data_IF_076437453707
#
_entry.id   IF_076437453707
#
_cell.length_a   1.000
_cell.length_b   1.000
_cell.length_c   1.000
_cell.angle_alpha   90.00
_cell.angle_beta   90.00
_cell.angle_gamma   90.00
#
_symmetry.space_group_name_H-M   'P 1'
#
loop_
_entity.id
_entity.type
_entity.pdbx_description
1 polymer ?
#
# COMPACT_ATOMS: atom_id res chain seq x y z
N UNK A 1 10.09 7.55 20.55
CA UNK A 1 9.14 7.13 20.68
C UNK A 1 8.28 5.98 19.36
N UNK A 2 8.20 6.62 18.55
CA UNK A 2 7.84 6.04 16.81
C UNK A 2 8.68 4.64 16.83
N UNK A 3 10.11 4.17 17.40
CA UNK A 3 10.68 3.20 17.11
C UNK A 3 10.19 2.13 18.27
N UNK A 4 9.86 2.55 19.28
CA UNK A 4 9.21 1.96 20.24
C UNK A 4 7.74 1.11 19.75
N UNK A 5 6.87 1.61 19.40
CA UNK A 5 5.86 1.60 18.73
C UNK A 5 6.11 0.52 17.78
N UNK A 6 6.52 0.77 17.00
CA UNK A 6 6.93 -0.45 15.71
C UNK A 6 7.73 -1.85 16.46
N UNK A 7 8.68 -1.46 17.77
CA UNK A 7 9.36 -2.78 18.42
C UNK A 7 7.71 -3.82 18.96
N UNK A 8 6.97 -3.14 19.39
CA UNK A 8 5.54 -3.45 20.16
C UNK A 8 4.64 -4.02 18.76
N UNK A 9 4.72 -3.52 17.60
CA UNK A 9 3.67 -3.53 16.44
C UNK A 9 4.06 -5.43 16.18
N UNK A 10 5.68 -5.42 15.87
CA UNK A 10 6.02 -6.60 15.65
C UNK A 10 6.33 -7.55 16.40
N UNK A 11 5.93 -7.30 17.85
CA UNK A 11 5.53 -8.34 19.11
C UNK A 11 4.43 -8.48 19.28
N UNK A 12 3.48 -7.54 18.90
CA UNK A 12 2.61 -8.29 18.93
C UNK A 12 2.16 -9.19 17.50
N UNK A 13 2.08 -8.95 16.42
CA UNK A 13 2.09 -10.05 15.40
C UNK A 13 3.16 -11.15 15.40
N UNK A 14 3.99 -11.04 16.33
CA UNK A 14 4.70 -12.47 16.60
C UNK A 14 3.98 -13.24 17.56
N UNK A 15 3.57 -12.28 18.54
CA UNK A 15 2.96 -13.12 19.75
C UNK A 15 1.11 -13.59 18.88
N UNK A 16 0.44 -12.90 18.63
CA UNK A 16 -0.56 -13.03 17.44
C UNK A 16 -0.37 -14.90 16.66
N UNK A 17 0.77 -14.91 15.93
CA UNK A 17 1.37 -15.96 15.12
C UNK A 17 1.32 -17.07 16.31
N UNK A 18 2.23 -17.35 17.15
CA UNK A 18 1.81 -17.91 18.04
C UNK A 18 0.87 -18.49 18.71
N UNK A 19 -0.13 -17.73 18.57
CA UNK A 19 -1.58 -17.88 19.09
C UNK A 19 -2.20 -18.80 18.12
N UNK A 20 -1.88 -18.78 16.85
CA UNK A 20 -2.10 -19.07 15.77
C UNK A 20 -1.85 -20.35 15.77
N UNK A 21 -0.59 -20.91 15.81
CA UNK A 21 -0.08 -21.80 16.41
C UNK A 21 -0.58 -23.16 16.90
N UNK A 22 -0.98 -22.68 18.30
CA UNK A 22 -1.89 -23.45 19.17
C UNK A 22 -2.96 -23.56 19.24
N UNK A 23 -4.11 -22.96 18.40
CA UNK A 23 -5.42 -22.06 18.26
C UNK A 23 -5.69 -23.17 17.01
N UNK A 24 -5.35 -22.84 15.76
CA UNK A 24 -5.65 -23.09 14.37
C UNK A 24 -4.84 -24.82 13.97
N UNK A 25 -3.25 -24.92 14.73
CA UNK A 25 -2.50 -25.75 14.42
C UNK A 25 -2.01 -26.32 12.81
N UNK A 26 -2.26 -25.57 12.19
CA UNK A 26 -1.76 -25.21 10.78
C UNK A 26 -0.58 -25.91 10.20
N UNK A 27 0.49 -25.96 11.09
CA UNK A 27 1.75 -26.85 11.28
C UNK A 27 1.36 -27.99 11.46
N UNK A 28 0.65 -28.57 11.96
CA UNK A 28 0.64 -30.44 11.84
C UNK A 28 -0.49 -30.98 10.73
N UNK A 29 -1.19 -29.71 9.91
CA UNK A 29 -1.63 -30.11 8.26
C UNK A 29 -0.73 -29.94 7.36
N UNK A 30 0.61 -28.76 7.38
CA UNK A 30 1.74 -28.92 6.92
C UNK A 30 2.66 -28.12 7.52
N UNK A 31 3.85 -28.44 8.21
CA UNK A 31 4.92 -27.37 8.72
C UNK A 31 5.39 -26.09 7.48
N UNK A 32 5.79 -26.24 6.22
CA UNK A 32 5.71 -25.27 5.33
C UNK A 32 4.61 -24.43 5.52
N UNK A 33 3.26 -25.14 5.57
CA UNK A 33 2.36 -23.28 5.50
C UNK A 33 2.32 -22.57 6.67
N UNK A 34 2.44 -23.16 8.07
CA UNK A 34 2.62 -21.79 9.27
C UNK A 34 4.08 -21.13 8.76
N UNK A 35 5.14 -21.99 8.92
CA UNK A 35 6.38 -20.86 8.49
C UNK A 35 6.53 -20.52 7.31
N UNK A 36 6.16 -20.47 6.59
CA UNK A 36 5.81 -19.49 5.04
C UNK A 36 4.89 -18.46 5.63
N UNK A 37 4.19 -18.79 6.31
CA UNK A 37 3.09 -17.85 7.11
C UNK A 37 3.92 -17.01 7.96
N UNK A 38 4.28 -17.29 8.41
CA UNK A 38 4.72 -16.42 9.66
C UNK A 38 6.36 -15.97 9.25
N UNK A 39 7.26 -16.24 8.64
CA UNK A 39 8.13 -15.98 8.12
C UNK A 39 8.27 -14.46 6.94
N UNK A 40 6.44 -14.81 6.12
CA UNK A 40 6.49 -13.52 5.06
C UNK A 40 5.82 -12.55 5.71
N UNK A 41 5.37 -12.88 7.05
CA UNK A 41 4.58 -11.60 8.09
C UNK A 41 5.66 -11.40 8.80
N UNK A 42 6.76 -11.87 9.22
CA UNK A 42 7.59 -11.54 10.35
C UNK A 42 8.30 -10.50 9.46
N UNK A 43 8.71 -10.65 8.19
CA UNK A 43 9.68 -9.30 7.40
C UNK A 43 9.55 -8.57 8.17
N UNK A 44 10.63 -7.49 7.53
CA UNK A 44 11.29 -6.13 8.26
C UNK A 44 9.76 -5.37 7.31
N UNK A 45 9.74 -3.98 7.48
CA UNK A 45 8.61 -3.08 6.85
C UNK A 45 8.64 -1.79 7.60
N UNK A 46 8.65 -0.85 6.96
CA UNK A 46 8.17 -0.18 7.40
C UNK A 46 6.54 0.71 8.62
N UNK A 47 5.75 -0.10 8.75
CA UNK A 47 5.04 -0.56 9.31
C UNK A 47 4.36 0.79 9.63
N UNK A 48 4.01 1.88 8.37
CA UNK A 48 2.96 2.81 8.32
C UNK A 48 1.35 2.75 8.86
N UNK A 49 1.03 1.72 8.05
CA UNK A 49 -0.22 1.74 8.71
C UNK A 49 -0.75 1.30 10.49
N UNK A 50 -0.41 0.31 10.87
CA UNK A 50 -0.75 -0.04 12.24
C UNK A 50 -0.22 1.38 12.78
N UNK A 51 1.02 2.15 12.55
CA UNK A 51 1.80 3.04 13.31
C UNK A 51 0.60 4.34 13.35
N UNK A 52 0.14 4.69 12.34
CA UNK A 52 -1.31 5.60 11.73
C UNK A 52 -2.76 5.27 12.76
N UNK A 53 -2.57 4.08 12.94
CA UNK A 53 -3.99 3.13 13.58
C UNK A 53 -3.61 3.71 15.17
N UNK A 54 -2.46 3.27 15.51
CA UNK A 54 -2.14 3.73 16.97
C UNK A 54 -2.40 4.89 17.30
N UNK A 55 -1.51 5.76 16.44
CA UNK A 55 -1.59 7.18 16.23
C UNK A 55 -2.89 7.95 16.56
N UNK A 56 -3.64 7.80 15.83
CA UNK A 56 -5.11 8.05 15.23
C UNK A 56 -5.59 7.92 16.93
N UNK A 57 -5.48 6.46 17.08
CA UNK A 57 -6.19 5.61 18.41
C UNK A 57 -5.90 6.88 19.68
N UNK A 58 -5.08 6.95 19.60
CA UNK A 58 -4.46 7.37 21.10
C UNK A 58 -4.36 9.11 21.09
N UNK A 59 -4.26 10.07 19.71
CA UNK A 59 -4.95 11.46 19.36
C UNK A 59 -6.15 11.14 19.80
N UNK A 60 -7.14 10.44 19.64
CA UNK A 60 -8.52 10.95 20.50
C UNK A 60 -9.36 10.10 21.44
N UNK A 61 -8.86 9.38 22.17
CA UNK A 61 -8.45 8.59 23.55
C UNK A 61 -8.30 9.75 24.76
N UNK A 62 -8.87 9.77 26.17
CA UNK A 62 -8.81 10.00 26.98
C UNK A 62 -7.06 9.81 27.46
N UNK A 63 -6.48 10.42 28.18
CA UNK A 63 -5.33 10.72 28.93
C UNK A 63 -4.93 9.34 29.38
N UNK A 64 -6.08 8.44 30.55
CA UNK A 64 -6.13 7.83 31.38
C UNK A 64 -6.49 6.25 30.80
N UNK A 65 -6.33 6.60 29.57
CA UNK A 65 -6.30 5.14 28.63
C UNK A 65 -5.14 4.69 28.27
N UNK A 66 -4.81 3.44 28.54
CA UNK A 66 -3.50 3.01 28.53
C UNK A 66 -3.85 2.19 27.21
N UNK A 67 -3.10 1.73 26.55
CA UNK A 67 -2.96 0.94 25.66
C UNK A 67 -2.40 -0.50 25.71
N UNK A 68 -3.71 -1.40 26.16
CA UNK A 68 -3.62 -2.60 26.21
C UNK A 68 -2.85 -3.34 25.05
N UNK A 69 -2.30 -4.85 25.79
CA UNK A 69 -2.05 -5.88 24.80
C UNK A 69 -3.09 -6.07 23.88
N UNK A 70 -4.40 -6.01 23.89
CA UNK A 70 -5.75 -6.36 23.28
C UNK A 70 -5.36 -5.52 22.25
N UNK A 71 -5.42 -4.46 22.43
CA UNK A 71 -5.28 -3.20 21.37
C UNK A 71 -4.17 -3.19 20.63
N UNK A 72 -2.92 -3.93 20.18
CA UNK A 72 -1.86 -4.00 19.63
C UNK A 72 -2.82 -5.17 18.54
N UNK A 73 -3.59 -5.99 18.73
CA UNK A 73 -4.08 -6.85 17.85
C UNK A 73 -4.89 -5.91 16.77
N UNK A 74 -5.16 -4.76 17.07
CA UNK A 74 -5.69 -3.32 15.67
C UNK A 74 -4.51 -3.30 15.09
N UNK A 75 -3.49 -3.23 15.54
CA UNK A 75 -2.66 -3.15 14.07
C UNK A 75 -1.79 -4.64 13.59
N UNK A 76 -1.87 -5.61 14.46
CA UNK A 76 -1.86 -6.95 13.67
C UNK A 76 -2.83 -7.03 13.06
N UNK A 77 -4.49 -6.94 13.17
CA UNK A 77 -5.11 -7.21 11.69
C UNK A 77 -4.92 -6.00 10.93
N UNK A 78 -4.51 -5.14 10.88
CA UNK A 78 -3.82 -4.20 9.62
C UNK A 78 -2.75 -4.72 8.70
N UNK A 79 -1.36 -5.16 9.51
CA UNK A 79 -0.63 -5.79 9.04
C UNK A 79 -0.82 -7.12 8.17
N UNK A 80 -1.66 -8.13 8.79
CA UNK A 80 -2.46 -9.13 8.21
C UNK A 80 -3.10 -9.18 7.21
N UNK A 81 -3.41 -8.06 6.77
CA UNK A 81 -4.52 -7.32 6.22
C UNK A 81 -3.79 -7.02 4.70
N UNK A 82 -2.43 -6.54 5.36
CA UNK A 82 -1.17 -6.05 4.12
C UNK A 82 -1.08 -7.14 3.69
N UNK A 83 -0.72 -8.26 4.43
CA UNK A 83 0.12 -9.39 3.86
C UNK A 83 -0.55 -10.08 2.87
N UNK A 84 -2.04 -10.19 3.58
CA UNK A 84 -3.15 -10.98 2.36
C UNK A 84 -2.88 -10.05 1.25
N UNK A 85 -2.73 -8.79 1.21
CA UNK A 85 -3.01 -8.09 -0.38
C UNK A 85 -1.54 -8.16 -0.83
N UNK A 86 -0.69 -8.26 -0.50
CA UNK A 86 0.83 -8.18 -1.09
C UNK A 86 0.95 -10.26 -1.84
N UNK A 87 0.45 -11.01 -0.68
CA UNK A 87 0.45 -12.83 -0.75
C UNK A 87 -0.11 -12.80 -2.46
N UNK A 88 -1.33 -12.06 -2.64
CA UNK A 88 -2.25 -12.01 -3.48
C UNK A 88 -2.00 -11.36 -4.91
N UNK A 89 -1.75 -10.07 -4.61
CA UNK A 89 -0.51 -9.17 -6.16
C UNK A 89 0.66 -10.10 -6.01
N UNK A 90 1.23 -10.62 -5.41
CA UNK A 90 2.27 -11.36 -5.62
C UNK A 90 2.34 -12.50 -6.83
N UNK A 91 1.49 -12.96 -6.53
CA UNK A 91 0.66 -13.96 -7.40
C UNK A 91 0.40 -13.56 -8.74
N UNK A 92 -0.74 -12.49 -8.67
CA UNK A 92 -1.22 -11.63 -9.97
C UNK A 92 0.24 -10.83 -10.72
N UNK A 93 0.73 -10.42 -10.42
CA UNK A 93 2.25 -9.90 -10.79
C UNK A 93 2.96 -10.69 -11.00
N UNK A 94 3.38 -12.34 -10.73
CA UNK A 94 4.10 -12.87 -10.80
C UNK A 94 5.70 -12.87 -10.06
N UNK A 95 5.51 -11.97 -8.97
CA UNK A 95 6.83 -11.58 -8.20
C UNK A 95 7.36 -12.82 -7.84
N UNK A 96 8.86 -12.88 -7.95
CA UNK A 96 9.80 -13.84 -7.05
C UNK A 96 10.32 -13.39 -5.95
N UNK A 97 10.32 -12.20 -5.81
CA UNK A 97 11.00 -11.64 -4.19
C UNK A 97 10.13 -10.87 -3.54
N UNK A 98 9.76 -10.66 -2.47
CA UNK A 98 9.31 -9.54 -1.90
C UNK A 98 10.34 -8.92 -0.44
N UNK A 99 10.47 -7.55 -0.35
CA UNK A 99 11.30 -7.40 0.73
C UNK A 99 12.50 -8.46 0.66
N UNK A 100 13.30 -8.14 -0.81
CA UNK A 100 14.55 -9.04 -0.72
C UNK A 100 14.85 -11.00 -0.63
N UNK A 101 13.46 -10.91 -0.41
CA UNK A 101 13.35 -12.03 -0.04
C UNK A 101 12.06 -13.41 -1.54
N UNK A 102 12.44 -14.79 -1.35
CA UNK A 102 11.30 -15.46 -2.18
C UNK A 102 9.62 -15.03 -1.52
N UNK A 103 8.92 -14.50 -2.63
CA UNK A 103 7.44 -14.43 -2.53
C UNK A 103 6.85 -16.10 -2.00
N UNK A 104 5.57 -15.20 -1.06
CA UNK A 104 4.63 -16.52 -0.37
C UNK A 104 4.75 -17.76 -1.71
N UNK A 105 4.80 -17.81 -2.50
CA UNK A 105 4.11 -18.82 -3.74
C UNK A 105 5.33 -19.73 -3.80
N UNK A 106 6.35 -19.06 -3.77
CA UNK A 106 8.16 -19.26 -4.10
C UNK A 106 8.63 -20.82 -2.82
N UNK A 107 7.72 -20.10 -1.33
CA UNK A 107 8.16 -20.65 -0.24
C UNK A 107 6.92 -22.26 -0.41
N UNK A 108 5.98 -21.71 -0.72
CA UNK A 108 4.69 -23.16 -0.70
C UNK A 108 5.45 -23.93 -1.70
N UNK A 109 5.43 -23.66 -2.89
CA UNK A 109 5.95 -24.27 -4.00
C UNK A 109 7.01 -25.71 -3.49
N UNK A 110 7.82 -25.36 -2.49
CA UNK A 110 8.53 -26.64 -1.98
C UNK A 110 7.46 -27.32 -0.75
N UNK A 111 6.28 -27.42 -0.74
CA UNK A 111 5.60 -27.94 0.37
C UNK A 111 5.77 -29.63 -0.16
N UNK A 112 5.77 -30.12 -1.26
CA UNK A 112 5.88 -31.41 -1.74
C UNK A 112 6.45 -31.74 -3.07
N UNK A 113 7.69 -32.24 -2.87
CA UNK A 113 8.15 -32.39 -4.37
C UNK A 113 7.12 -32.90 -5.64
N UNK A 114 7.54 -32.22 -6.35
CA UNK A 114 6.56 -32.76 -7.92
C UNK A 114 7.00 -31.92 -8.95
N UNK A 115 6.35 -32.49 -10.53
CA UNK A 115 7.14 -31.48 -11.26
C UNK A 115 6.69 -30.40 -11.75
N UNK A 116 4.97 -29.82 -10.99
CA UNK A 116 5.19 -28.20 -11.32
C UNK A 116 4.96 -27.47 -9.99
N UNK A 117 6.24 -27.24 -9.61
CA UNK A 117 6.23 -26.89 -8.35
C UNK A 117 6.02 -25.53 -8.49
N UNK A 118 5.74 -24.57 -9.73
CA UNK A 118 5.68 -23.25 -9.98
C UNK A 118 3.58 -23.27 -9.78
N UNK A 119 2.79 -23.83 -10.35
CA UNK A 119 1.63 -24.34 -10.28
C UNK A 119 1.40 -24.08 -8.76
N UNK A 120 1.74 -25.29 -8.00
CA UNK A 120 1.34 -25.78 -7.15
C UNK A 120 1.93 -24.67 -5.64
N UNK A 121 2.90 -23.83 -6.17
CA UNK A 121 3.19 -23.17 -5.25
C UNK A 121 2.14 -21.90 -5.35
N UNK A 122 1.53 -21.71 -6.76
CA UNK A 122 0.30 -20.23 -6.58
C UNK A 122 -1.16 -20.62 -6.23
N UNK A 123 -1.53 -21.73 -6.44
CA UNK A 123 -2.49 -22.82 -6.04
C UNK A 123 -2.17 -22.46 -4.30
N UNK A 124 -1.46 -22.87 -4.16
CA UNK A 124 -1.24 -22.77 -2.33
C UNK A 124 -1.41 -21.24 -1.57
N UNK A 125 -0.92 -20.54 -2.48
CA UNK A 125 -0.86 -19.15 -2.15
C UNK A 125 -2.10 -18.22 -2.09
N UNK A 126 -2.91 -18.57 -3.23
CA UNK A 126 -4.31 -18.28 -2.93
C UNK A 126 -4.70 -18.71 -1.88
N UNK A 127 -4.92 -19.62 -1.36
CA UNK A 127 -5.31 -20.36 -0.26
C UNK A 127 -4.59 -19.52 1.09
N UNK A 128 -3.26 -19.67 1.17
CA UNK A 128 -2.41 -19.12 2.03
C UNK A 128 -3.04 -17.63 2.05
N UNK A 129 -3.40 -17.21 1.45
CA UNK A 129 -4.06 -15.86 1.42
C UNK A 129 -5.33 -15.48 2.20
N UNK A 130 -6.18 -16.25 1.58
CA UNK A 130 -7.58 -16.90 2.38
C UNK A 130 -7.20 -16.76 3.74
N UNK A 131 -6.23 -17.65 4.36
CA UNK A 131 -6.04 -17.65 5.79
C UNK A 131 -5.76 -16.76 6.38
N UNK A 132 -5.02 -16.16 5.69
CA UNK A 132 -4.37 -14.55 6.20
C UNK A 132 -5.32 -13.30 6.54
N UNK A 133 -6.12 -13.80 5.42
CA UNK A 133 -7.18 -12.73 5.42
C UNK A 133 -8.39 -13.00 6.73
N UNK A 134 -8.76 -14.04 6.51
CA UNK A 134 -9.41 -14.78 7.61
C UNK A 134 -8.62 -14.62 9.38
N UNK A 135 -7.40 -14.64 9.36
CA UNK A 135 -6.67 -14.39 10.43
C UNK A 135 -6.53 -12.83 11.12
N UNK A 136 -6.61 -12.05 9.78
CA UNK A 136 -6.69 -10.28 10.31
C UNK A 136 -8.19 -10.22 10.84
N UNK A 137 -9.16 -11.02 10.59
CA UNK A 137 -10.69 -10.73 11.40
C UNK A 137 -10.15 -11.49 12.85
N UNK A 138 -10.16 -12.60 12.73
CA UNK A 138 -9.71 -12.75 14.37
C UNK A 138 -8.87 -11.78 15.12
N UNK A 139 -7.99 -11.22 14.70
CA UNK A 139 -7.11 -9.90 15.40
C UNK A 139 -7.78 -9.10 15.34
N UNK A 140 -8.84 -8.46 14.24
CA UNK A 140 -9.74 -7.53 14.75
C UNK A 140 -10.61 -8.14 15.68
N UNK A 141 -11.46 -9.20 16.00
CA UNK A 141 -12.60 -9.88 16.94
C UNK A 141 -11.52 -9.24 18.44
N UNK A 142 -10.56 -9.83 18.41
CA UNK A 142 -10.00 -9.88 19.93
C UNK A 142 -9.05 -8.40 20.23
N UNK A 143 -10.14 -7.48 19.94
CA UNK A 143 -9.71 -5.76 20.23
C UNK A 143 -10.96 -5.89 21.38
N UNK A 144 -10.27 -5.47 22.45
CA UNK A 144 -11.43 -5.11 24.07
C UNK A 144 -11.91 -3.42 23.57
N UNK A 145 -12.76 -3.24 22.98
CA UNK A 145 -13.54 -1.73 23.06
C UNK A 145 -15.04 -1.85 22.92
N UNK A 146 -15.62 -0.88 23.21
CA UNK A 146 -17.45 -0.94 23.14
C UNK A 146 -17.64 -1.57 22.26
N UNK A 147 -18.55 -2.47 22.29
CA UNK A 147 -19.28 -3.31 21.04
C UNK A 147 -19.23 -2.38 20.20
N UNK A 148 -20.12 -0.99 19.87
CA UNK A 148 -20.83 -0.78 19.01
C UNK A 148 -19.64 -0.12 18.07
N UNK A 149 -18.50 0.39 18.80
CA UNK A 149 -17.29 1.29 18.12
C UNK A 149 -16.83 -0.02 17.26
N UNK A 150 -17.03 -1.12 17.59
CA UNK A 150 -15.49 -2.18 17.38
C UNK A 150 -16.07 -2.86 16.45
N UNK A 151 -17.93 -3.00 16.35
CA UNK A 151 -18.57 -3.47 14.86
C UNK A 151 -18.58 -2.15 14.17
N UNK A 152 -18.65 -1.10 14.01
CA UNK A 152 -18.66 -0.07 13.20
C UNK A 152 -16.87 0.31 12.66
N UNK A 153 -16.11 -0.01 13.24
CA UNK A 153 -14.78 0.06 13.00
C UNK A 153 -14.92 -1.44 11.99
N UNK A 154 -14.74 -2.73 12.87
CA UNK A 154 -15.09 -3.64 11.96
C UNK A 154 -15.96 -3.56 9.97
N UNK A 155 -17.03 -2.48 10.38
CA UNK A 155 -17.33 -2.58 8.86
C UNK A 155 -16.41 -2.07 8.17
N UNK A 156 -16.03 -0.91 8.63
CA UNK A 156 -15.00 0.07 7.66
C UNK A 156 -14.18 -0.70 7.16
N UNK A 157 -13.28 -1.58 8.46
CA UNK A 157 -12.36 -2.50 7.70
C UNK A 157 -12.53 -3.15 7.17
N UNK A 158 -13.70 -3.95 6.72
CA UNK A 158 -14.51 -5.16 5.35
C UNK A 158 -14.17 -4.14 4.39
N UNK A 159 -15.43 -2.99 4.10
CA UNK A 159 -15.69 -2.45 3.19
C UNK A 159 -14.22 -1.58 2.52
N UNK A 160 -12.80 -1.53 3.17
CA UNK A 160 -11.51 -0.90 2.55
C UNK A 160 -11.38 -1.79 1.91
N UNK A 161 -10.90 -3.23 2.20
CA UNK A 161 -10.49 -4.84 1.78
C UNK A 161 -11.51 -5.20 0.41
N UNK A 162 -12.68 -4.40 0.22
CA UNK A 162 -13.51 -4.61 -0.91
C UNK A 162 -13.17 -3.97 -1.58
N UNK A 163 -12.80 -2.69 -1.31
CA UNK A 163 -12.44 -1.14 -2.37
C UNK A 163 -11.05 -1.41 -2.98
N UNK A 164 -10.53 -2.21 -2.04
CA UNK A 164 -8.67 -2.39 -2.44
C UNK A 164 -9.04 -3.66 -3.59
N UNK A 165 -9.50 -4.68 -3.15
CA UNK A 165 -10.02 -5.48 -4.29
C UNK A 165 -10.73 -5.17 -5.54
N UNK A 166 -11.95 -4.20 -5.55
CA UNK A 166 -11.99 -3.39 -6.59
C UNK A 166 -10.91 -2.47 -7.34
N UNK A 167 -10.10 -1.65 -6.82
CA UNK A 167 -9.04 -0.97 -7.32
C UNK A 167 -8.01 -2.48 -8.31
N UNK A 168 -7.60 -3.44 -7.54
CA UNK A 168 -6.56 -4.57 -8.04
C UNK A 168 -7.46 -4.76 -9.09
N UNK A 169 -8.57 -5.55 -9.47
CA UNK A 169 -9.57 -5.25 -10.74
C UNK A 169 -9.53 -4.31 -11.94
N UNK A 170 -9.71 -3.31 -11.57
CA UNK A 170 -9.24 -2.29 -11.98
C UNK A 170 -7.61 -2.31 -12.48
N UNK A 171 -6.61 -2.25 -11.88
CA UNK A 171 -5.15 -2.19 -12.38
C UNK A 171 -5.24 -2.92 -13.20
N UNK A 172 -5.84 -4.62 -12.96
CA UNK A 172 -5.76 -5.61 -13.53
C UNK A 172 -6.45 -5.60 -15.06
N UNK A 173 -7.74 -4.73 -15.39
CA UNK A 173 -7.91 -4.67 -16.41
C UNK A 173 -7.60 -3.28 -17.11
N UNK A 174 -7.16 -2.62 -16.36
CA UNK A 174 -5.98 -1.49 -17.44
C UNK A 174 -4.94 -2.05 -17.75
N UNK A 175 -4.05 -3.26 -16.94
CA UNK A 175 -2.97 -3.42 -17.46
C UNK A 175 -3.27 -3.94 -18.90
N UNK A 176 -4.10 -4.60 -19.31
CA UNK A 176 -4.30 -4.85 -20.80
C UNK A 176 -5.17 -3.87 -21.67
N UNK A 177 -5.88 -3.18 -21.29
CA UNK A 177 -6.16 -2.00 -22.27
C UNK A 177 -5.72 -1.25 -22.93
N UNK A 178 -5.99 -0.59 -23.82
CA UNK A 178 -5.28 0.35 -24.45
C UNK A 178 -5.23 1.76 -23.90
N UNK A 179 -4.15 2.31 -23.65
CA UNK A 179 -3.94 3.59 -22.87
C UNK A 179 -4.88 4.74 -23.76
N UNK A 180 -5.38 4.73 -25.04
CA UNK A 180 -6.35 5.50 -25.49
C UNK A 180 -7.62 5.58 -24.98
N UNK A 181 -7.82 4.67 -24.45
CA UNK A 181 -9.42 4.61 -23.29
C UNK A 181 -9.15 4.88 -22.03
N UNK A 182 -8.11 4.66 -21.19
CA UNK A 182 -8.29 5.03 -19.74
C UNK A 182 -8.13 6.33 -19.90
N UNK A 183 -8.94 7.42 -18.84
CA UNK A 183 -8.71 8.51 -18.60
C UNK A 183 -8.09 8.75 -17.14
N UNK A 184 -7.84 9.84 -16.81
CA UNK A 184 -7.06 10.48 -15.68
C UNK A 184 -7.91 9.90 -13.96
N UNK A 185 -9.17 10.15 -14.75
CA UNK A 185 -10.04 9.92 -13.29
C UNK A 185 -10.32 8.67 -13.02
N UNK A 186 -10.08 7.80 -14.07
CA UNK A 186 -10.19 6.38 -13.70
C UNK A 186 -8.91 6.19 -12.78
N UNK A 187 -7.45 6.44 -13.36
CA UNK A 187 -6.18 5.90 -12.74
C UNK A 187 -6.33 6.91 -11.31
N UNK A 188 -6.71 7.97 -11.44
CA UNK A 188 -7.19 8.54 -9.81
C UNK A 188 -7.98 8.17 -8.95
N UNK A 189 -8.94 7.34 -9.63
CA UNK A 189 -9.97 6.52 -8.95
C UNK A 189 -9.35 5.05 -8.50
N UNK A 190 -8.57 4.72 -9.09
CA UNK A 190 -7.86 3.13 -9.41
C UNK A 190 -6.70 3.97 -7.73
N UNK A 191 -6.08 4.81 -7.71
CA UNK A 191 -5.02 4.99 -6.56
C UNK A 191 -5.76 5.30 -5.48
N UNK A 192 -7.09 6.13 -5.45
CA UNK A 192 -8.05 5.77 -4.02
C UNK A 192 -8.42 4.64 -3.79
N UNK A 193 -8.66 3.67 -4.85
CA UNK A 193 -9.32 2.40 -4.16
C UNK A 193 -8.55 1.40 -3.31
N UNK A 194 -7.38 1.36 -4.44
CA UNK A 194 -6.08 0.09 -4.59
C UNK A 194 -5.09 0.59 -3.20
N UNK A 195 -4.41 1.88 -3.14
CA UNK A 195 -3.82 2.46 -1.85
C UNK A 195 -4.39 3.29 -1.52
N UNK A 196 -4.93 4.46 -1.65
CA UNK A 196 -5.49 5.28 -0.45
C UNK A 196 -6.01 4.95 0.41
N UNK A 197 -7.41 3.91 0.46
CA UNK A 197 -8.24 3.67 1.13
C UNK A 197 -7.55 3.01 2.33
N UNK A 198 -6.64 1.81 1.94
CA UNK A 198 -6.01 0.83 2.50
C UNK A 198 -4.99 1.07 3.68
N UNK A 199 -3.95 2.28 2.82
CA UNK A 199 -2.90 2.89 3.38
C UNK A 199 -2.61 3.49 4.36
N UNK A 200 -3.61 4.30 3.94
CA UNK A 200 -3.84 5.58 4.71
C UNK A 200 -5.22 6.14 5.72
N UNK A 201 -6.31 5.96 4.81
CA UNK A 201 -7.50 6.40 5.10
C UNK A 201 -8.13 5.47 6.55
N UNK A 202 -8.53 4.46 5.64
CA UNK A 202 -8.49 2.87 7.07
C UNK A 202 -7.57 2.95 8.06
N UNK A 203 -6.18 2.58 8.19
CA UNK A 203 -5.98 3.03 10.25
C UNK A 203 -5.86 4.36 10.31
N UNK A 204 -6.17 5.35 9.25
CA UNK A 204 -6.39 6.84 10.34
C UNK A 204 -8.01 6.66 11.15
N UNK A 205 -9.09 6.04 10.12
CA UNK A 205 -10.69 6.22 10.66
C UNK A 205 -10.66 5.21 11.67
N UNK A 206 -9.81 3.82 11.25
CA UNK A 206 -10.39 3.01 12.20
C UNK A 206 -9.43 2.98 13.73
N UNK A 207 -8.56 3.64 13.66
CA UNK A 207 -8.38 4.40 14.95
C UNK A 207 -8.80 5.32 15.73
N UNK A 208 -9.48 6.49 15.06
CA UNK A 208 -10.17 7.13 15.75
C UNK A 208 -11.87 7.00 16.13
N UNK A 209 -12.50 6.01 14.74
CA UNK A 209 -13.67 5.06 15.69
C UNK A 209 -13.50 4.12 16.97
N UNK A 210 -12.77 3.35 16.97
CA UNK A 210 -12.54 2.50 18.14
C UNK A 210 -11.99 3.53 19.58
N UNK A 211 -11.51 4.44 19.31
CA UNK A 211 -11.22 5.75 20.16
C UNK A 211 -12.62 6.52 20.83
N UNK A 212 -13.70 6.22 19.62
CA UNK A 212 -14.48 7.04 19.85
C UNK A 212 -14.71 8.56 19.54
N UNK A 213 -14.05 8.77 18.59
CA UNK A 213 -13.83 10.26 17.88
C UNK A 213 -15.05 10.44 17.38
N UNK A 214 -15.13 12.19 17.16
CA UNK A 214 -16.67 12.45 16.38
C UNK A 214 -16.95 11.97 14.92
N UNK A 215 -17.85 12.14 14.35
CA UNK A 215 -18.17 11.69 12.82
C UNK A 215 -17.51 13.09 12.17
N UNK A 216 -17.83 14.06 12.58
CA UNK A 216 -16.92 14.82 11.86
C UNK A 216 -15.45 15.08 11.78
N UNK A 217 -14.62 14.64 12.45
CA UNK A 217 -13.07 14.24 12.63
C UNK A 217 -12.64 12.78 11.78
N UNK A 218 -13.51 11.79 11.83
CA UNK A 218 -14.08 11.08 10.81
C UNK A 218 -14.12 11.30 9.72
N UNK A 219 -14.87 12.03 9.43
CA UNK A 219 -15.45 11.86 8.01
C UNK A 219 -13.64 12.83 7.48
N UNK A 220 -13.10 13.94 7.93
CA UNK A 220 -11.44 14.88 7.60
C UNK A 220 -10.88 13.68 7.46
N UNK A 221 -10.57 12.92 8.62
CA UNK A 221 -9.09 12.20 8.52
C UNK A 221 -9.66 10.80 7.00
N UNK A 222 -10.59 10.54 6.58
CA UNK A 222 -10.66 9.83 5.79
C UNK A 222 -10.28 10.60 3.91
N UNK A 223 -11.09 12.08 4.38
CA UNK A 223 -10.61 12.74 3.32
C UNK A 223 -9.13 13.37 3.37
N UNK A 224 -8.39 13.20 4.53
CA UNK A 224 -6.94 13.50 4.51
C UNK A 224 -6.08 11.81 4.04
N UNK A 225 -6.54 11.02 4.43
CA UNK A 225 -6.00 9.70 4.01
C UNK A 225 -6.04 9.24 2.84
N UNK A 226 -7.40 9.60 1.81
CA UNK A 226 -7.72 9.41 0.70
C UNK A 226 -6.32 11.12 -0.32
N UNK A 227 -6.59 11.75 0.21
CA UNK A 227 -5.48 12.42 -0.40
C UNK A 227 -3.96 12.33 -0.42
N UNK A 228 -3.69 12.16 0.67
CA UNK A 228 -2.14 11.29 1.12
C UNK A 228 -1.83 10.23 0.40
N UNK A 229 -3.43 9.07 0.34
CA UNK A 229 -2.93 7.77 -0.33
C UNK A 229 -2.55 7.90 -1.89
N UNK A 230 -3.18 9.03 -2.43
CA UNK A 230 -3.17 9.73 -4.07
C UNK A 230 -1.86 9.91 -4.24
N UNK A 231 -1.47 11.11 -3.39
CA UNK A 231 -0.08 11.50 -3.44
C UNK A 231 1.00 10.75 -3.40
N UNK A 232 0.86 9.75 -2.89
CA UNK A 232 1.59 8.30 -2.17
C UNK A 232 1.80 7.50 -3.66
N UNK A 233 0.59 7.31 -4.20
CA UNK A 233 0.37 6.43 -5.05
C UNK A 233 1.50 7.41 -6.32
N UNK A 234 0.83 8.55 -6.48
CA UNK A 234 1.64 9.33 -8.01
C UNK A 234 3.20 9.34 -7.44
N UNK A 235 3.62 9.71 -6.84
CA UNK A 235 5.09 9.55 -6.39
C UNK A 235 5.75 7.83 -6.38
N UNK A 236 4.98 6.53 -5.60
CA UNK A 236 5.77 5.73 -6.15
C UNK A 236 5.46 5.23 -8.09
N UNK A 237 5.03 5.96 -8.55
CA UNK A 237 5.07 5.76 -10.02
C UNK A 237 5.99 6.33 -10.31
N UNK A 238 6.51 8.16 -9.52
CA UNK A 238 7.39 8.48 -10.49
C UNK A 238 8.96 7.90 -9.70
N UNK A 239 9.15 7.05 -8.65
CA UNK A 239 9.60 6.50 -8.39
C UNK A 239 10.33 5.42 -9.47
N UNK A 240 9.32 4.25 -9.57
CA UNK A 240 9.49 3.31 -10.56
C UNK A 240 9.55 3.62 -11.88
N UNK A 241 9.94 5.16 -12.31
CA UNK A 241 10.79 5.54 -13.84
C UNK A 241 11.95 6.47 -13.25
N UNK A 242 11.75 7.16 -12.47
CA UNK A 242 12.95 7.94 -12.37
C UNK A 242 14.04 7.91 -11.73
N UNK A 243 13.96 7.07 -10.55
CA UNK A 243 14.95 7.44 -9.54
C UNK A 243 16.15 6.37 -10.23
N UNK A 244 17.38 6.79 -9.31
CA UNK A 244 18.72 6.99 -9.44
C UNK A 244 19.41 5.48 -10.19
N UNK A 245 20.56 5.82 -10.66
CA UNK A 245 21.41 4.84 -11.08
C UNK A 245 21.72 3.56 -10.55
N UNK A 246 21.62 4.35 -9.47
CA UNK A 246 22.49 2.83 -8.00
C UNK A 246 21.50 1.91 -7.81
N UNK A 247 19.75 2.28 -8.06
CA UNK A 247 19.09 0.91 -7.35
C UNK A 247 18.68 0.73 -8.92
N UNK A 248 19.28 0.83 -10.28
CA UNK A 248 19.00 0.22 -11.43
C UNK A 248 19.52 -1.27 -11.65
N UNK A 249 18.38 -2.39 -10.78
CA UNK A 249 18.33 -3.97 -11.07
C UNK A 249 17.18 -3.94 -12.18
N UNK A 250 17.15 -5.44 -12.04
CA UNK A 250 15.82 -6.13 -12.32
C UNK A 250 14.62 -4.99 -12.24
N UNK A 251 14.30 -4.70 -10.77
CA UNK A 251 13.02 -4.31 -10.80
C UNK A 251 12.46 -2.93 -11.65
N UNK A 252 13.59 -1.75 -11.79
CA UNK A 252 12.86 -0.49 -12.62
C UNK A 252 12.27 -1.17 -14.18
N UNK A 253 13.08 -1.97 -14.40
CA UNK A 253 12.62 -2.69 -15.73
C UNK A 253 11.49 -3.55 -15.37
N UNK A 254 11.23 -4.46 -14.36
CA UNK A 254 9.85 -5.01 -14.17
C UNK A 254 8.98 -3.96 -14.32
N UNK A 255 8.86 -2.62 -13.38
CA UNK A 255 7.66 -1.77 -13.28
C UNK A 255 7.64 -1.12 -15.17
N UNK A 256 8.33 -0.50 -15.15
CA UNK A 256 8.47 -0.71 -16.74
C UNK A 256 7.48 -1.25 -17.76
N UNK A 257 8.07 -2.57 -17.28
CA UNK A 257 7.79 -3.74 -18.36
C UNK A 257 6.22 -3.75 -17.79
N UNK A 258 5.62 -4.14 -16.80
CA UNK A 258 4.19 -4.06 -16.56
C UNK A 258 3.26 -3.09 -17.20
N UNK A 259 3.67 -1.55 -17.38
CA UNK A 259 3.07 -1.21 -18.51
C UNK A 259 1.93 -0.40 -18.01
N UNK A 260 1.87 0.18 -16.87
CA UNK A 260 1.17 0.48 -15.46
C UNK A 260 0.73 1.79 -16.23
N UNK A 261 -0.97 2.44 -16.72
CA UNK A 261 -1.01 3.38 -16.94
C UNK A 261 -1.49 4.12 -16.21
N UNK A 262 0.12 4.66 -15.19
CA UNK A 262 -0.26 5.54 -14.69
C UNK A 262 -0.30 7.20 -14.91
N UNK A 263 -0.47 8.12 -13.89
CA UNK A 263 -1.19 9.36 -14.35
C UNK A 263 0.26 9.87 -15.53
N UNK A 264 1.28 9.48 -15.15
CA UNK A 264 2.47 10.00 -16.00
C UNK A 264 2.19 9.78 -17.30
N UNK A 265 1.65 8.35 -17.47
CA UNK A 265 1.21 7.70 -19.15
C UNK A 265 0.41 8.79 -19.53
N UNK A 266 -1.03 8.33 -18.47
CA UNK A 266 -2.01 9.36 -19.02
C UNK A 266 -2.06 10.92 -19.77
N UNK A 267 -1.73 11.56 -18.66
CA UNK A 267 -0.78 12.72 -19.01
C UNK A 267 -0.19 13.09 -20.56
N UNK A 268 1.07 12.46 -20.57
CA UNK A 268 1.80 12.33 -21.63
C UNK A 268 1.33 12.22 -22.70
N UNK A 269 0.56 10.77 -23.04
CA UNK A 269 -0.44 10.26 -24.36
C UNK A 269 -1.57 11.68 -24.82
N UNK A 270 -1.82 12.34 -23.93
CA UNK A 270 -3.01 13.46 -24.05
C UNK A 270 -2.02 14.82 -24.75
N UNK A 271 -0.93 15.02 -23.94
CA UNK A 271 -0.13 15.98 -23.95
C UNK A 271 0.44 15.76 -25.60
N UNK A 272 1.16 14.96 -26.17
CA UNK A 272 1.91 14.48 -26.96
C UNK A 272 0.95 14.32 -28.66
N UNK A 273 1.92 15.14 -29.55
CA UNK A 273 1.11 14.92 -31.18
C UNK A 273 1.27 13.71 -31.73
N UNK A 274 0.45 13.46 -32.48
CA UNK A 274 -0.11 12.34 -33.03
C UNK A 274 1.04 11.61 -33.08
N UNK A 275 2.45 12.04 -33.91
CA UNK A 275 3.32 11.04 -34.70
C UNK A 275 4.20 10.89 -33.05
N UNK A 276 4.71 11.47 -32.10
CA UNK A 276 4.98 11.66 -31.34
C UNK A 276 4.70 10.31 -29.99
N UNK A 277 3.15 10.51 -30.42
CA UNK A 277 2.03 9.44 -29.41
C UNK A 277 2.84 7.78 -30.02
N UNK A 278 2.72 7.86 -31.22
CA UNK A 278 3.19 7.00 -31.67
C UNK A 278 4.24 6.61 -31.20
N UNK A 279 5.77 6.81 -31.18
CA UNK A 279 6.65 6.68 -30.78
C UNK A 279 6.76 6.55 -29.62
N UNK A 280 6.10 6.90 -28.62
CA UNK A 280 5.80 6.89 -27.23
C UNK A 280 5.43 5.47 -27.00
N UNK A 281 4.68 4.81 -27.58
CA UNK A 281 3.58 3.38 -27.28
C UNK A 281 4.29 2.37 -28.38
N UNK A 282 5.29 3.05 -29.15
CA UNK A 282 6.61 2.16 -29.73
C UNK A 282 7.71 1.44 -28.45
N UNK A 283 7.90 2.58 -27.83
CA UNK A 283 8.45 2.51 -26.28
C UNK A 283 8.25 1.37 -25.39
N UNK A 284 6.71 2.21 -25.16
CA UNK A 284 6.01 1.83 -23.75
C UNK A 284 5.05 0.50 -24.08
N UNK A 285 4.91 0.10 -25.14
CA UNK A 285 3.96 -1.54 -25.24
C UNK A 285 5.16 -2.14 -25.60
N UNK A 286 6.24 -2.09 -25.62
CA UNK A 286 7.32 -3.50 -25.77
C UNK A 286 6.83 -4.65 -24.65
N UNK A 287 7.01 -5.76 -24.85
CA UNK A 287 6.87 -6.86 -23.98
C UNK A 287 8.01 -7.03 -23.25
N UNK A 288 9.52 -7.09 -24.12
CA UNK A 288 10.95 -6.75 -23.07
C UNK A 288 10.99 -5.22 -22.85
N UNK A 289 11.21 -4.44 -21.86
CA UNK A 289 11.99 -3.42 -21.92
C UNK A 289 13.62 -3.09 -21.79
N UNK A 290 14.46 -2.71 -22.28
CA UNK A 290 15.91 -2.36 -22.47
C UNK A 290 15.61 -1.15 -21.37
N UNK A 291 17.43 -0.73 -21.03
CA UNK A 291 17.33 0.55 -20.58
C UNK A 291 17.20 1.80 -21.55
N UNK A 292 17.71 1.56 -22.73
CA UNK A 292 17.27 2.47 -23.83
C UNK A 292 15.89 2.69 -23.75
N UNK A 293 14.78 1.72 -23.71
CA UNK A 293 13.34 1.99 -23.65
C UNK A 293 13.03 2.99 -22.30
N UNK A 294 13.91 2.55 -21.70
CA UNK A 294 13.90 3.47 -20.56
C UNK A 294 14.41 5.03 -20.16
N UNK A 295 15.36 5.43 -20.54
CA UNK A 295 15.43 6.62 -21.11
C UNK A 295 14.79 7.50 -21.78
N UNK A 296 14.58 6.77 -23.44
CA UNK A 296 13.54 7.23 -24.02
C UNK A 296 12.30 7.84 -23.79
N UNK A 297 11.38 6.97 -22.97
CA UNK A 297 10.05 7.34 -21.91
C UNK A 297 10.38 7.91 -20.76
N UNK A 298 11.36 8.12 -20.23
CA UNK A 298 11.65 9.53 -19.25
C UNK A 298 11.89 11.23 -19.78
N UNK A 299 12.78 10.72 -21.03
CA UNK A 299 12.55 12.26 -22.37
C UNK A 299 11.36 12.18 -22.56
N UNK A 300 10.49 11.70 -22.64
CA UNK A 300 9.02 11.81 -23.14
C UNK A 300 8.92 12.56 -21.90
N UNK A 301 8.60 12.14 -20.63
CA UNK A 301 7.42 12.62 -19.90
C UNK A 301 7.87 13.96 -19.36
N UNK A 302 9.62 14.17 -19.75
CA UNK A 302 9.96 15.50 -18.94
C UNK A 302 9.55 16.46 -20.44
N UNK A 303 9.62 15.96 -21.69
CA UNK A 303 9.38 17.09 -22.77
C UNK A 303 8.30 17.56 -22.87
N UNK A 304 6.38 16.34 -22.67
CA UNK A 304 5.27 16.32 -22.58
C UNK A 304 4.98 17.06 -21.09
N UNK A 305 5.84 17.39 -20.03
CA UNK A 305 5.59 18.25 -19.27
C UNK A 305 4.94 17.30 -17.89
N UNK A 306 4.31 15.53 -17.90
CA UNK A 306 4.25 15.06 -17.70
C UNK A 306 4.47 15.23 -15.88
N UNK A 307 6.54 14.58 -15.97
CA UNK A 307 7.04 14.78 -14.63
C UNK A 307 6.54 16.18 -13.77
N UNK A 308 6.47 17.26 -14.06
CA UNK A 308 6.37 18.32 -13.51
C UNK A 308 4.67 18.01 -13.47
N UNK A 309 3.44 18.10 -14.05
CA UNK A 309 2.40 18.01 -13.88
C UNK A 309 2.11 17.07 -12.33
N UNK A 310 2.66 15.68 -12.49
CA UNK A 310 2.43 14.76 -11.54
C UNK A 310 2.99 15.32 -10.39
N UNK A 311 3.96 15.91 -10.17
CA UNK A 311 4.58 16.31 -9.09
C UNK A 311 4.00 17.63 -8.56
N UNK A 312 3.22 18.95 -9.19
CA UNK A 312 1.97 19.63 -8.71
C UNK A 312 1.16 18.87 -8.30
N UNK A 313 0.12 18.03 -9.00
CA UNK A 313 -0.98 16.81 -8.63
C UNK A 313 -0.54 16.42 -7.10
N UNK A 314 0.73 15.60 -6.50
CA UNK A 314 1.24 15.65 -5.42
C UNK A 314 1.19 16.81 -4.50
N UNK A 315 1.95 17.74 -4.80
CA UNK A 315 1.84 19.65 -4.02
C UNK A 315 0.73 19.84 -3.60
N UNK A 316 -0.33 20.05 -4.59
CA UNK A 316 -1.44 20.32 -4.59
C UNK A 316 -2.31 19.28 -3.19
N UNK A 317 -2.52 18.14 -3.43
CA UNK A 317 -3.09 16.75 -2.25
C UNK A 317 -2.17 17.32 -1.10
N UNK A 318 -1.03 17.45 -1.24
CA UNK A 318 -0.41 17.55 0.27
C UNK A 318 -1.06 18.72 1.28
N UNK A 319 -0.99 20.16 0.42
CA UNK A 319 -1.43 21.38 0.61
C UNK A 319 -3.01 21.10 1.51
N UNK A 320 -3.90 20.52 0.46
CA UNK A 320 -4.93 20.19 0.98
C UNK A 320 -5.30 19.09 2.44
N UNK A 321 -4.79 18.07 1.80
CA UNK A 321 -4.18 17.32 3.21
C UNK A 321 -3.88 18.31 4.54
N UNK A 322 -2.75 19.27 4.12
CA UNK A 322 -2.39 19.64 5.54
C UNK A 322 -3.57 20.52 6.07
N UNK A 323 -3.89 21.62 5.28
CA UNK A 323 -4.84 22.53 5.31
C UNK A 323 -6.32 21.38 6.57
N UNK A 324 -6.63 20.72 5.88
CA UNK A 324 -7.56 20.11 6.25
C UNK A 324 -7.37 19.27 8.22
N UNK A 325 -5.77 19.04 8.06
CA UNK A 325 -5.52 18.27 9.08
C UNK A 325 -5.49 19.51 10.36
N UNK A 326 -5.23 21.13 10.00
CA UNK A 326 -5.04 21.88 11.09
C UNK A 326 -6.55 22.11 11.96
N UNK A 327 -7.62 21.86 11.25
CA UNK A 327 -9.14 21.52 11.95
C UNK A 327 -9.20 20.25 12.52
N UNK A 328 -8.24 19.80 12.64
CA UNK A 328 -8.53 17.96 13.59
C UNK A 328 -8.66 18.60 15.60
N UNK A 329 -9.15 17.99 15.80
CA UNK A 329 -9.48 17.75 17.61
C UNK A 329 -8.22 16.67 17.61
N UNK A 330 -7.40 16.55 17.25
CA UNK A 330 -6.25 15.33 17.78
C UNK A 330 -5.35 16.26 18.90
N UNK A 331 -5.20 15.79 19.87
CA UNK A 331 -3.67 15.93 21.04
C UNK A 331 -2.60 15.85 20.39
N UNK A 332 -2.16 17.38 20.55
CA UNK A 332 -1.22 17.86 19.47
C UNK A 332 0.31 16.78 19.45
N UNK A 333 0.51 16.02 20.59
CA UNK A 333 1.93 15.23 20.41
C UNK A 333 1.37 13.86 19.08
N UNK A 334 0.38 13.71 19.23
CA UNK A 334 -0.11 12.54 18.09
C UNK A 334 -0.56 13.29 16.82
N UNK A 335 -1.16 14.18 16.39
CA UNK A 335 -1.26 15.29 15.38
C UNK A 335 0.08 15.55 14.87
N UNK A 336 1.24 16.22 15.48
CA UNK A 336 2.64 16.32 14.92
C UNK A 336 2.91 15.04 14.45
N UNK A 337 2.68 13.74 15.02
CA UNK A 337 3.52 12.46 14.32
C UNK A 337 2.81 12.07 13.33
N UNK A 338 1.38 12.09 13.53
CA UNK A 338 0.56 11.65 11.88
C UNK A 338 1.07 12.72 10.84
N UNK A 339 0.99 13.62 11.16
CA UNK A 339 2.01 14.77 10.08
C UNK A 339 3.21 14.35 9.72
N UNK A 340 3.87 14.09 10.51
CA UNK A 340 5.02 13.49 10.08
C UNK A 340 5.07 12.33 9.56
N UNK A 341 4.66 11.35 10.01
CA UNK A 341 4.06 9.51 9.30
C UNK A 341 4.04 10.43 7.92
N UNK A 342 3.14 10.96 7.66
CA UNK A 342 2.08 11.02 6.35
C UNK A 342 3.14 11.90 5.41
N UNK A 343 3.84 12.85 5.87
CA UNK A 343 4.63 13.58 4.97
C UNK A 343 6.47 12.66 4.46
N UNK A 344 6.37 12.36 5.64
CA UNK A 344 7.90 12.15 5.35
C UNK A 344 8.44 11.05 4.20
N UNK A 345 7.13 9.96 3.35
CA UNK A 345 7.57 9.58 2.28
C UNK A 345 7.69 10.47 1.23
N UNK A 346 7.43 11.97 1.23
CA UNK A 346 7.57 12.73 -0.01
C UNK A 346 8.97 13.55 -0.06
N UNK A 347 10.24 12.93 0.43
CA UNK A 347 11.31 13.50 0.30
C UNK A 347 11.39 13.10 -1.02
N UNK A 348 11.56 12.29 -1.24
CA UNK A 348 11.93 11.71 -3.00
C UNK A 348 11.40 12.64 -3.72
N UNK A 349 10.32 12.57 -4.05
CA UNK A 349 9.62 13.21 -5.14
C UNK A 349 10.43 15.40 -5.31
N UNK A 350 10.68 15.75 -4.19
CA UNK A 350 11.36 16.75 -3.64
C UNK A 350 12.81 16.86 -4.41
N UNK A 351 13.46 15.52 -3.72
CA UNK A 351 14.52 15.34 -4.90
C UNK A 351 14.93 15.03 -6.05
N UNK A 352 13.75 14.34 -6.90
CA UNK A 352 13.55 14.34 -8.21
C UNK A 352 13.45 15.58 -8.73
N UNK A 353 12.22 16.54 -8.17
CA UNK A 353 12.01 17.85 -8.43
C UNK A 353 13.58 19.32 -8.94
N UNK A 354 14.44 19.01 -7.75
CA UNK A 354 15.62 19.20 -7.87
C UNK A 354 16.26 18.74 -8.85
N UNK A 355 16.67 17.73 -8.96
CA UNK A 355 17.19 16.86 -9.78
C UNK A 355 16.92 17.26 -11.04
N UNK A 356 15.70 17.67 -11.76
CA UNK A 356 15.25 17.93 -13.16
C UNK A 356 15.08 19.20 -12.97
N UNK A 357 15.30 20.07 -11.97
CA UNK A 357 15.26 21.85 -11.98
C UNK A 357 13.91 21.97 -12.27
N UNK A 358 12.67 21.19 -11.67
CA UNK A 358 12.04 21.60 -11.32
C UNK A 358 11.12 22.38 -9.90
N UNK A 359 10.82 23.29 -10.50
CA UNK A 359 10.16 24.05 -9.25
C UNK A 359 8.84 23.44 -8.55
N UNK A 360 8.48 23.37 -7.74
CA UNK A 360 7.25 22.48 -7.06
C UNK A 360 6.89 23.10 -5.58
#
# INVERSE_FOLDING_TARGET
MLEQLKKKIDASLANFLEKVKREYKLHLVNPILYESIKEFSLREGKRIRPLLLILSYKGYSPKSVKLTKSFYNAATCIELLHNFMLIHDDIIDRSNLRRGKPTLHRLLGKAVKTHDQEKLGYDLSIIAGDIVYALAIDAFLSIQEPSQRKEQALKYFIQTATFTAMGEFIDTLHGVEKVSRIKEADVLLNYTLKTARYTFDCPLVVGAMLAGADQRDIKKLSAIGLKIGQAFQIQDDILGIFDSQKNIGKSILSDLAESKKTLLVCHAYRKLSPHKRKIFLQYFSKPKKTYADLVAVRKIFIQSGSLVYSLEEIQKRLTQAQTMMQALKIKPPYKSLIEKSLLSPFKHSESIAQTYGIKI
#
